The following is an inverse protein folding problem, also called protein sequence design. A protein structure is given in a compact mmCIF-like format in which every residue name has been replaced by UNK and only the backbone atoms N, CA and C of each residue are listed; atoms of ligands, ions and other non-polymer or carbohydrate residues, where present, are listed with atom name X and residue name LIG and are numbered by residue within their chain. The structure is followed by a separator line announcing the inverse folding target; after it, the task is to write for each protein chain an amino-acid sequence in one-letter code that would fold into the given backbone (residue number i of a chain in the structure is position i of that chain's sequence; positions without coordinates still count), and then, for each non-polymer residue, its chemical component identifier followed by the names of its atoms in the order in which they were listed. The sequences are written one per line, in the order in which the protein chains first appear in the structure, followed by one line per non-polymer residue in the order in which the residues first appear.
data_IF_182486026161
#
_entry.id   IF_182486026161
#
_cell.length_a   1.000
_cell.length_b   1.000
_cell.length_c   1.000
_cell.angle_alpha   90.00
_cell.angle_beta   90.00
_cell.angle_gamma   90.00
#
_symmetry.space_group_name_H-M   'P 1'
#
loop_
_entity.id
_entity.type
_entity.pdbx_description
1 polymer ?
#
# COMPACT_ATOMS: atom_id res chain seq x y z
N UNK A 1 2.20 -3.38 34.23
CA UNK A 1 0.43 -4.00 33.84
C UNK A 1 -0.06 -2.91 33.63
N UNK A 2 -0.30 -3.53 32.15
CA UNK A 2 -1.17 -2.27 31.55
C UNK A 2 -2.63 -2.80 31.62
N UNK A 3 -3.51 -2.17 31.16
CA UNK A 3 -5.15 -2.12 31.78
C UNK A 3 -5.77 -1.91 30.52
N UNK A 4 -6.70 -2.70 30.04
CA UNK A 4 -6.90 -2.17 28.56
C UNK A 4 -8.83 -2.26 28.64
N UNK A 5 -10.04 -1.08 28.07
CA UNK A 5 -10.91 -1.62 28.67
C UNK A 5 -11.43 -1.51 27.05
N UNK A 6 -12.82 -2.33 26.90
CA UNK A 6 -13.62 -2.55 25.41
C UNK A 6 -14.43 -1.87 25.41
N UNK A 7 -14.98 -1.12 24.65
CA UNK A 7 -16.60 -0.65 24.84
C UNK A 7 -17.16 -1.06 23.53
N UNK A 8 -17.87 -1.39 23.29
CA UNK A 8 -19.11 -1.81 22.21
C UNK A 8 -20.22 -0.40 21.90
N UNK A 9 -20.71 -0.60 20.69
CA UNK A 9 -21.75 -0.20 20.05
C UNK A 9 -22.65 -0.46 19.90
N UNK A 10 -24.22 0.02 20.42
CA UNK A 10 -25.32 -0.45 20.13
C UNK A 10 -25.89 0.24 19.07
N UNK A 11 -26.07 -0.64 17.98
CA UNK A 11 -26.68 -0.42 16.43
C UNK A 11 -28.11 -0.20 16.75
N UNK A 12 -28.73 -0.24 17.53
CA UNK A 12 -30.05 0.52 18.05
C UNK A 12 -30.23 1.60 18.61
N UNK A 13 -29.25 1.99 19.44
CA UNK A 13 -29.26 3.58 19.92
C UNK A 13 -28.09 4.39 19.14
N UNK A 14 -27.05 3.93 18.47
CA UNK A 14 -26.47 4.57 18.05
C UNK A 14 -25.39 5.06 19.01
N UNK A 15 -25.21 4.47 19.90
CA UNK A 15 -24.41 4.79 21.26
C UNK A 15 -23.72 3.91 21.65
N UNK A 16 -23.06 4.56 22.58
CA UNK A 16 -21.73 3.51 23.52
C UNK A 16 -22.61 2.53 24.49
N UNK A 17 -22.55 1.59 24.74
CA UNK A 17 -22.54 0.46 25.67
C UNK A 17 -22.23 0.95 26.72
N UNK A 18 -22.63 0.78 28.03
CA UNK A 18 -21.89 0.19 29.68
C UNK A 18 -20.90 -0.48 29.67
N UNK A 19 -19.86 -0.35 30.59
CA UNK A 19 -18.94 -1.07 30.13
C UNK A 19 -19.59 -2.55 31.18
N UNK A 20 -18.98 -3.14 30.11
CA UNK A 20 -19.47 -4.77 30.40
C UNK A 20 -20.43 -5.33 29.75
N UNK A 21 -21.18 -4.64 28.69
CA UNK A 21 -22.12 -4.74 27.99
C UNK A 21 -21.75 -4.71 26.48
N UNK A 22 -22.45 -6.06 25.69
CA UNK A 22 -22.25 -6.08 24.26
C UNK A 22 -23.25 -6.11 23.68
N UNK A 23 -23.29 -6.12 22.37
CA UNK A 23 -24.40 -5.86 21.58
C UNK A 23 -24.44 -7.47 20.63
N UNK A 24 -25.33 -8.09 20.29
CA UNK A 24 -24.84 -9.38 19.89
C UNK A 24 -24.16 -9.08 17.79
N UNK A 25 -24.33 -8.03 17.41
CA UNK A 25 -23.12 -7.84 16.53
C UNK A 25 -21.75 -7.34 17.12
N UNK A 26 -21.06 -7.72 18.34
CA UNK A 26 -20.05 -7.38 18.99
C UNK A 26 -19.35 -5.83 18.47
N UNK A 27 -19.76 -5.18 17.81
CA UNK A 27 -19.33 -3.51 17.52
C UNK A 27 -18.40 -2.56 18.39
N UNK A 28 -17.10 -3.08 18.14
CA UNK A 28 -16.12 -2.17 18.90
C UNK A 28 -16.58 -1.11 18.58
N UNK A 29 -16.89 -0.49 19.70
CA UNK A 29 -16.91 1.33 19.72
C UNK A 29 -15.23 2.50 20.33
N UNK A 30 -14.92 1.57 20.70
CA UNK A 30 -13.40 2.32 21.74
C UNK A 30 -12.45 1.48 22.63
N UNK A 31 -11.61 1.16 22.67
CA UNK A 31 -10.16 0.31 23.59
C UNK A 31 -9.75 1.80 24.17
N UNK A 32 -9.83 1.83 25.36
CA UNK A 32 -9.18 2.66 26.51
C UNK A 32 -8.00 1.83 27.17
N UNK A 33 -7.07 2.72 26.96
CA UNK A 33 -5.81 2.16 27.83
C UNK A 33 -4.87 3.11 28.72
N UNK A 34 -4.64 2.30 29.98
CA UNK A 34 -4.13 2.94 31.60
C UNK A 34 -2.51 3.45 30.79
N UNK A 35 -2.09 4.85 30.43
CA UNK A 35 -1.11 4.54 30.22
C UNK A 35 -0.08 5.12 31.99
N UNK A 36 -0.63 5.61 32.29
CA UNK A 36 0.45 6.03 33.44
C UNK A 36 -0.63 6.10 34.73
N UNK A 37 -0.17 5.65 35.89
CA UNK A 37 -0.79 6.43 37.37
C UNK A 37 -0.62 7.92 37.54
N UNK A 38 -1.70 8.80 38.09
CA UNK A 38 -1.69 10.21 38.68
C UNK A 38 -0.48 10.22 38.85
N UNK A 39 0.03 9.68 40.29
CA UNK A 39 0.84 10.18 41.02
C UNK A 39 1.94 9.67 40.15
N UNK A 40 2.39 8.61 39.39
CA UNK A 40 3.83 8.61 38.82
C UNK A 40 4.18 9.68 37.58
N UNK A 41 3.09 10.30 36.79
CA UNK A 41 3.02 11.17 36.22
C UNK A 41 3.82 12.59 36.74
N UNK A 42 2.43 12.73 37.69
CA UNK A 42 2.98 13.70 39.22
C UNK A 42 3.96 14.37 39.08
N UNK A 43 5.16 13.07 39.78
CA UNK A 43 6.34 12.93 40.46
C UNK A 43 7.51 13.29 39.24
N UNK A 44 7.29 12.65 37.98
CA UNK A 44 8.01 12.61 37.13
C UNK A 44 7.93 14.79 36.57
N UNK A 45 6.47 14.84 36.26
CA UNK A 45 6.51 16.81 36.24
C UNK A 45 6.67 17.59 37.23
N UNK A 46 6.84 17.10 38.45
CA UNK A 46 6.35 18.58 39.95
C UNK A 46 7.41 19.55 39.48
N UNK A 47 8.88 19.10 38.77
CA UNK A 47 9.96 20.32 38.64
C UNK A 47 9.06 21.38 37.63
N UNK A 48 8.11 21.16 36.77
CA UNK A 48 8.36 21.78 35.69
C UNK A 48 6.88 22.19 35.72
N UNK A 49 5.86 21.45 35.50
CA UNK A 49 4.50 21.80 36.26
C UNK A 49 3.84 21.84 37.38
N UNK A 50 3.04 22.71 37.98
CA UNK A 50 2.45 22.50 38.84
C UNK A 50 1.37 21.44 38.89
N UNK A 51 0.67 20.68 39.65
CA UNK A 51 -0.45 19.96 39.21
C UNK A 51 -1.68 19.98 38.51
N UNK A 52 -2.27 21.40 38.86
CA UNK A 52 -3.55 21.76 37.89
C UNK A 52 -3.27 21.79 36.18
N UNK A 53 -1.82 22.31 36.19
CA UNK A 53 -1.28 22.56 34.90
C UNK A 53 -1.15 21.15 34.03
N UNK A 54 -0.45 20.51 35.27
CA UNK A 54 -0.14 19.11 34.54
C UNK A 54 -1.58 18.67 34.51
N UNK A 55 -2.39 18.32 34.84
CA UNK A 55 -3.72 17.78 34.56
C UNK A 55 -4.41 18.30 33.78
N UNK A 56 -4.47 19.60 33.66
CA UNK A 56 -4.93 20.58 32.35
C UNK A 56 -4.21 20.42 31.17
N UNK A 57 -3.17 20.11 30.99
CA UNK A 57 -2.15 19.76 29.47
C UNK A 57 -2.55 18.42 28.91
N UNK A 58 -2.86 17.17 30.14
CA UNK A 58 -3.02 16.02 29.50
C UNK A 58 -4.32 16.14 29.12
N UNK A 59 -5.39 16.69 29.87
CA UNK A 59 -6.65 16.45 29.46
C UNK A 59 -7.12 16.93 28.18
N UNK A 60 -6.50 18.10 27.74
CA UNK A 60 -7.01 18.94 27.26
C UNK A 60 -5.84 19.07 25.56
N UNK A 61 -4.92 19.19 26.23
CA UNK A 61 -3.78 18.96 25.25
C UNK A 61 -3.46 17.36 24.44
N UNK A 62 -3.17 16.61 25.45
CA UNK A 62 -2.77 15.42 25.63
C UNK A 62 -4.21 14.42 25.34
N UNK A 63 -5.39 15.30 25.29
CA UNK A 63 -6.35 14.28 24.97
C UNK A 63 -6.81 12.85 25.87
N UNK A 64 -5.90 12.91 27.23
CA UNK A 64 -5.75 12.12 28.00
C UNK A 64 -7.43 11.99 29.18
N UNK A 65 -7.61 10.59 29.39
CA UNK A 65 -8.88 11.11 30.77
C UNK A 65 -8.10 10.19 32.07
N UNK A 66 -8.48 11.36 33.16
CA UNK A 66 -8.31 10.77 34.50
C UNK A 66 -9.75 10.14 34.77
N UNK A 67 -9.41 8.20 35.11
CA UNK A 67 -10.09 7.94 35.75
C UNK A 67 -9.38 6.82 36.71
N UNK A 68 -10.02 6.61 37.41
CA UNK A 68 -9.62 5.61 39.09
C UNK A 68 -8.29 5.87 39.32
N UNK A 69 -7.63 7.15 39.50
CA UNK A 69 -6.27 7.23 39.73
C UNK A 69 -5.48 6.88 38.69
N UNK A 70 -5.56 6.95 37.09
CA UNK A 70 -5.26 6.60 35.99
C UNK A 70 -5.24 7.15 34.78
N UNK A 71 -4.64 7.79 34.32
CA UNK A 71 -4.81 8.71 32.69
C UNK A 71 -4.40 7.64 31.93
N UNK A 72 -6.14 7.32 31.21
CA UNK A 72 -6.38 6.79 29.87
C UNK A 72 -6.55 7.16 29.02
N UNK A 73 -5.39 6.79 27.94
CA UNK A 73 -5.01 6.69 26.37
C UNK A 73 -6.83 6.64 26.20
N UNK A 74 -7.75 7.38 25.53
CA UNK A 74 -9.22 6.54 25.06
C UNK A 74 -9.32 5.99 24.01
N UNK A 75 -8.33 6.48 23.04
CA UNK A 75 -8.37 5.72 21.70
C UNK A 75 -9.32 6.73 20.72
N UNK A 76 -9.41 5.74 19.60
CA UNK A 76 -10.18 6.05 18.06
C UNK A 76 -11.30 5.45 18.80
N UNK A 77 -12.70 6.26 18.25
CA UNK A 77 -14.38 6.11 18.54
C UNK A 77 -14.31 5.33 16.89
N UNK A 78 -14.93 4.74 17.12
CA UNK A 78 -15.68 3.85 15.91
C UNK A 78 -17.03 3.80 15.83
N UNK A 79 -17.83 4.48 14.38
CA UNK A 79 -19.27 4.18 14.16
C UNK A 79 -19.11 3.90 13.32
N UNK A 80 -20.43 3.38 12.74
CA UNK A 80 -21.16 2.13 12.06
C UNK A 80 -21.64 2.31 11.05
N UNK A 81 -22.13 2.00 10.01
CA UNK A 81 -23.15 2.04 9.39
C UNK A 81 -24.22 1.14 9.66
N UNK A 82 -25.79 1.38 9.33
CA UNK A 82 -26.32 0.31 9.61
C UNK A 82 -26.51 -1.09 9.06
N UNK A 83 -27.74 -2.14 9.06
CA UNK A 83 -27.81 -2.93 8.96
C UNK A 83 -27.98 -3.69 7.34
N UNK A 84 -28.44 -2.66 6.93
CA UNK A 84 -28.39 -2.68 5.03
C UNK A 84 -26.98 -2.29 5.05
N UNK A 85 -26.26 -2.10 5.44
CA UNK A 85 -24.63 -1.77 4.76
C UNK A 85 -23.88 -3.12 5.58
N UNK A 86 -23.97 -4.03 6.28
CA UNK A 86 -23.40 -4.27 6.84
C UNK A 86 -22.78 -4.69 8.27
N UNK A 87 -23.45 -3.11 9.13
CA UNK A 87 -22.65 -2.52 9.96
C UNK A 87 -21.26 -2.27 9.62
N UNK A 88 -20.84 -2.50 8.69
CA UNK A 88 -19.11 -1.36 7.75
C UNK A 88 -18.29 -0.42 8.50
N UNK A 89 -17.56 0.23 8.88
CA UNK A 89 -17.26 1.16 9.34
C UNK A 89 -17.59 2.74 8.45
N UNK A 90 -18.49 3.30 9.28
CA UNK A 90 -18.89 5.02 8.56
C UNK A 90 -17.81 5.91 9.00
N UNK A 91 -17.03 6.15 10.51
CA UNK A 91 -16.31 6.55 11.01
C UNK A 91 -15.80 6.56 11.85
N UNK A 92 -14.16 6.89 11.40
CA UNK A 92 -13.50 6.98 13.47
C UNK A 92 -13.23 8.46 13.55
N UNK A 93 -13.27 8.91 14.57
CA UNK A 93 -12.79 9.74 15.27
C UNK A 93 -12.46 9.83 16.57
N UNK A 94 -11.33 10.86 15.86
CA UNK A 94 -10.12 10.85 17.27
C UNK A 94 -10.64 11.49 18.87
N UNK A 95 -9.48 11.21 19.85
CA UNK A 95 -10.13 11.72 20.86
C UNK A 95 -10.40 13.67 20.92
N UNK A 96 -9.48 14.03 20.22
CA UNK A 96 -9.37 15.86 19.50
C UNK A 96 -11.12 16.22 19.00
N UNK A 97 -11.80 14.96 18.58
CA UNK A 97 -13.20 15.11 17.62
C UNK A 97 -12.81 15.40 16.30
N UNK A 98 -11.86 15.57 15.88
CA UNK A 98 -11.73 15.17 14.15
C UNK A 98 -11.91 13.38 13.52
N UNK A 99 -12.67 13.65 12.27
CA UNK A 99 -13.52 12.58 11.99
C UNK A 99 -12.58 12.32 10.80
N UNK A 100 -12.35 11.07 10.78
CA UNK A 100 -12.25 10.20 9.12
C UNK A 100 -13.56 9.75 8.69
N UNK A 101 -14.16 9.82 7.32
CA UNK A 101 -15.18 9.61 7.00
C UNK A 101 -15.45 8.11 6.27
N UNK A 102 -15.88 7.29 5.51
CA UNK A 102 -15.68 5.69 4.95
C UNK A 102 -17.22 5.89 4.05
N UNK A 103 -16.56 5.80 2.78
CA UNK A 103 -17.82 5.29 1.73
C UNK A 103 -17.43 4.37 0.98
N UNK A 104 -18.53 3.28 0.95
CA UNK A 104 -18.62 1.95 0.21
C UNK A 104 -19.03 2.18 -1.09
N UNK A 105 -19.03 1.42 -2.03
CA UNK A 105 -19.69 0.88 -3.41
C UNK A 105 -20.43 0.57 -3.25
N UNK A 106 -21.60 0.37 -4.26
CA UNK A 106 -22.95 0.17 -4.18
C UNK A 106 -23.29 -1.23 -4.08
N UNK A 107 -22.34 -2.08 -3.59
CA UNK A 107 -22.24 -3.30 -3.39
C UNK A 107 -22.30 -3.60 -1.47
N UNK A 108 -21.07 -2.64 -1.14
CA UNK A 108 -20.92 -2.76 0.03
C UNK A 108 -19.87 -3.80 0.19
N UNK A 109 -18.94 -3.85 -0.89
CA UNK A 109 -17.61 -4.68 -0.65
C UNK A 109 -16.43 -3.45 -0.89
N UNK A 110 -16.16 -2.49 -1.09
CA UNK A 110 -15.28 -1.81 -1.55
C UNK A 110 -15.01 -0.75 -1.06
N UNK A 111 -14.20 0.26 0.11
CA UNK A 111 -14.15 1.52 0.36
C UNK A 111 -13.84 2.08 -0.73
N UNK A 112 -14.84 3.32 -1.37
CA UNK A 112 -14.36 4.04 -2.48
C UNK A 112 -13.99 5.59 -2.36
N UNK A 113 -14.26 5.47 -1.00
CA UNK A 113 -13.79 7.37 -0.51
C UNK A 113 -13.58 7.29 0.89
N UNK A 114 -12.41 8.00 1.20
CA UNK A 114 -11.39 8.15 2.26
C UNK A 114 -12.20 10.18 2.19
N UNK A 115 -12.67 10.19 3.84
CA UNK A 115 -12.42 12.19 3.83
C UNK A 115 -12.01 12.17 4.95
N UNK A 116 -11.12 12.67 5.19
CA UNK A 116 -10.19 13.02 6.59
C UNK A 116 -11.23 14.52 7.06
N UNK A 117 -10.79 14.73 8.29
CA UNK A 117 -11.30 15.91 9.25
C UNK A 117 -11.21 17.57 8.40
N UNK A 118 -10.22 17.57 7.50
CA UNK A 118 -10.15 18.84 6.71
C UNK A 118 -11.00 19.12 5.46
N UNK A 119 -11.47 17.50 5.36
CA UNK A 119 -12.05 17.25 3.45
C UNK A 119 -11.16 17.28 2.90
N UNK A 120 -10.25 16.52 3.16
CA UNK A 120 -9.26 15.71 1.80
C UNK A 120 -10.07 14.74 1.53
N UNK A 121 -9.92 14.10 0.11
CA UNK A 121 -10.37 13.35 0.11
C UNK A 121 -9.38 12.30 -0.66
N UNK A 122 -9.81 10.93 -0.56
CA UNK A 122 -8.79 10.21 -1.83
C UNK A 122 -10.10 8.98 -2.05
N UNK A 123 -10.13 9.13 -3.98
CA UNK A 123 -11.56 8.38 -3.84
C UNK A 123 -10.51 7.24 -5.11
N UNK A 124 -11.35 5.76 -4.97
CA UNK A 124 -11.34 4.76 -5.91
C UNK A 124 -12.29 5.26 -6.93
N UNK A 125 -11.91 5.15 -7.93
CA UNK A 125 -11.98 5.63 -9.44
C UNK A 125 -12.87 4.21 -10.17
N UNK A 126 -11.55 2.86 -9.97
CA UNK A 126 -11.78 1.76 -10.80
C UNK A 126 -11.84 0.74 -9.87
N UNK A 127 -12.56 0.28 -9.92
CA UNK A 127 -12.37 -1.49 -9.04
C UNK A 127 -12.58 -2.52 -10.12
N UNK A 128 -11.53 -3.96 -9.76
CA UNK A 128 -11.77 -5.21 -10.59
C UNK A 128 -12.21 -5.86 -9.69
N UNK A 129 -14.03 -6.16 -9.91
CA UNK A 129 -14.76 -7.05 -9.33
C UNK A 129 -14.52 -8.28 -9.33
N UNK A 130 -13.73 -8.76 -10.32
CA UNK A 130 -13.52 -10.42 -10.40
C UNK A 130 -12.59 -10.76 -9.02
N UNK A 131 -11.44 -9.43 -9.01
CA UNK A 131 -10.20 -9.98 -7.75
C UNK A 131 -10.71 -9.02 -6.23
N UNK A 132 -11.69 -8.00 -6.68
CA UNK A 132 -11.63 -7.22 -5.42
C UNK A 132 -10.66 -6.51 -5.38
N UNK A 133 -10.23 -6.18 -5.99
CA UNK A 133 -8.70 -5.49 -6.45
C UNK A 133 -9.17 -3.92 -6.67
N UNK A 134 -8.29 -2.84 -6.31
CA UNK A 134 -8.16 -1.30 -7.14
C UNK A 134 -7.42 -1.22 -7.89
N UNK A 135 -7.87 -0.76 -9.05
CA UNK A 135 -7.23 -0.10 -10.47
C UNK A 135 -7.43 1.11 -10.53
N UNK A 136 -7.55 1.91 -9.82
CA UNK A 136 -7.54 3.51 -10.03
C UNK A 136 -7.92 4.15 -9.27
N UNK A 137 -7.35 5.01 -8.23
CA UNK A 137 -7.00 5.90 -7.21
C UNK A 137 -6.54 7.19 -7.10
N UNK A 138 -7.83 8.18 -7.11
CA UNK A 138 -7.38 9.82 -6.96
C UNK A 138 -7.22 9.90 -5.53
N UNK A 139 -5.94 10.75 -5.45
CA UNK A 139 -5.18 11.45 -4.22
C UNK A 139 -5.76 12.75 -4.21
N UNK A 140 -5.20 13.39 -2.77
CA UNK A 140 -5.92 14.31 -2.06
C UNK A 140 -5.03 15.67 -2.50
N UNK A 141 -4.41 15.33 -4.21
CA UNK A 141 -3.97 16.43 -4.69
C UNK A 141 -4.27 16.70 -6.12
N UNK A 142 -5.22 15.46 -6.61
CA UNK A 142 -6.12 15.18 -7.61
C UNK A 142 -4.90 14.56 -8.62
N UNK A 143 -4.21 13.74 -8.18
CA UNK A 143 -2.96 12.83 -9.04
C UNK A 143 -3.95 11.59 -8.90
N UNK A 144 -3.69 10.44 -9.99
CA UNK A 144 -4.11 9.61 -10.38
C UNK A 144 -2.69 8.19 -11.18
N UNK A 145 -3.12 7.42 -9.48
CA UNK A 145 -2.39 6.05 -9.82
C UNK A 145 -3.54 5.02 -9.89
N UNK A 146 -2.48 4.27 -10.73
CA UNK A 146 -3.37 3.16 -11.45
C UNK A 146 -2.76 2.02 -11.71
N UNK A 147 -3.06 0.55 -11.84
CA UNK A 147 -2.58 -1.23 -11.70
C UNK A 147 -3.64 -1.19 -13.12
N UNK A 148 -3.20 -2.35 -13.90
CA UNK A 148 -3.86 -3.36 -14.61
C UNK A 148 -3.64 -4.10 -14.09
N UNK A 149 -4.32 -5.50 -14.17
CA UNK A 149 -4.25 -6.96 -13.17
C UNK A 149 -4.06 -7.83 -14.28
N UNK A 150 -3.55 -9.29 -14.51
CA UNK A 150 -3.91 -9.64 -15.29
C UNK A 150 -5.39 -10.85 -14.53
N UNK A 151 -6.02 -11.90 -15.70
CA UNK A 151 -6.95 -12.66 -14.61
C UNK A 151 -6.48 -13.28 -13.60
N UNK A 152 -5.65 -13.57 -13.81
CA UNK A 152 -5.08 -13.99 -12.09
C UNK A 152 -4.80 -13.28 -10.62
N UNK A 153 -5.00 -12.04 -11.44
CA UNK A 153 -4.79 -11.16 -9.75
C UNK A 153 -3.45 -10.47 -10.19
N UNK A 154 -2.64 -11.03 -11.04
CA UNK A 154 -1.33 -10.26 -10.65
C UNK A 154 -0.94 -9.09 -11.22
N UNK A 155 -0.19 -8.21 -11.28
CA UNK A 155 -0.10 -6.80 -11.50
C UNK A 155 0.42 -7.05 -13.08
N UNK A 156 0.64 -6.32 -14.13
CA UNK A 156 0.99 -6.39 -15.26
C UNK A 156 1.54 -4.62 -15.76
N UNK A 157 0.88 -3.66 -15.27
CA UNK A 157 1.35 -2.15 -15.27
C UNK A 157 1.41 -1.71 -13.83
N UNK A 158 1.64 -0.33 -13.94
CA UNK A 158 1.41 0.43 -13.27
C UNK A 158 1.73 1.82 -13.88
N UNK A 159 0.79 2.88 -13.59
CA UNK A 159 1.02 4.41 -13.86
C UNK A 159 0.66 5.13 -13.14
N UNK A 160 1.24 6.08 -13.00
CA UNK A 160 0.88 7.51 -12.20
C UNK A 160 1.33 9.19 -12.69
N UNK A 161 0.05 9.97 -12.93
CA UNK A 161 -0.19 10.77 -13.42
C UNK A 161 -0.67 11.94 -12.65
N UNK A 162 -0.30 13.37 -13.03
CA UNK A 162 -1.08 14.82 -12.14
C UNK A 162 -0.72 15.75 -12.56
N UNK A 163 -0.99 16.97 -11.99
CA UNK A 163 -0.69 18.05 -12.19
C UNK A 163 0.32 18.45 -11.64
N UNK A 164 1.52 18.97 -12.09
CA UNK A 164 2.87 19.65 -11.21
C UNK A 164 2.99 21.11 -12.00
N UNK A 165 2.73 22.27 -10.82
CA UNK A 165 2.85 23.75 -11.84
C UNK A 165 2.12 24.14 -12.63
N UNK A 166 0.63 23.61 -12.39
CA UNK A 166 -0.24 24.17 -13.51
C UNK A 166 -0.98 23.15 -14.30
N UNK A 167 0.50 22.16 -15.00
CA UNK A 167 0.63 21.47 -15.76
C UNK A 167 0.25 19.79 -15.56
N UNK A 168 0.18 19.17 -16.69
CA UNK A 168 -0.64 17.70 -16.44
C UNK A 168 1.09 17.24 -16.88
N UNK A 169 1.17 16.43 -15.68
CA UNK A 169 2.65 15.58 -15.26
C UNK A 169 2.70 14.03 -15.59
N UNK A 170 3.82 12.99 -15.62
CA UNK A 170 3.82 11.86 -15.01
C UNK A 170 3.67 11.35 -16.46
N UNK A 171 3.26 9.87 -15.87
CA UNK A 171 2.96 8.83 -16.84
C UNK A 171 1.70 8.92 -17.33
N UNK A 172 1.84 7.90 -19.16
CA UNK A 172 0.30 7.92 -19.56
C UNK A 172 -0.53 7.07 -19.11
N UNK A 173 -1.68 7.20 -19.12
CA UNK A 173 -2.98 6.46 -18.52
C UNK A 173 -2.86 5.37 -19.31
N UNK A 174 -3.54 3.87 -18.19
CA UNK A 174 -2.93 2.79 -18.98
C UNK A 174 -4.28 2.25 -19.85
N UNK A 175 -5.15 3.51 -19.68
CA UNK A 175 -6.47 3.16 -21.04
C UNK A 175 -6.04 3.45 -22.20
N UNK A 176 -4.51 4.33 -22.51
CA UNK A 176 -3.87 4.42 -23.61
C UNK A 176 -3.01 3.89 -24.25
N UNK A 177 -2.65 2.38 -23.28
CA UNK A 177 -1.80 1.56 -23.37
C UNK A 177 -1.75 0.70 -25.17
N UNK A 178 -1.16 0.36 -25.45
CA UNK A 178 -1.04 -0.44 -26.76
C UNK A 178 -1.20 -1.81 -26.40
N UNK A 179 -1.87 -2.71 -27.10
CA UNK A 179 -1.82 -4.18 -26.04
C UNK A 179 -1.13 -4.82 -26.88
N UNK A 180 0.02 -5.44 -27.10
CA UNK A 180 1.13 -6.24 -28.10
C UNK A 180 0.59 -7.72 -26.97
N UNK A 181 1.32 -8.55 -28.32
CA UNK A 181 1.62 -10.12 -27.76
C UNK A 181 2.35 -10.40 -26.90
N UNK A 182 2.05 -11.16 -26.28
CA UNK A 182 2.88 -11.60 -25.20
C UNK A 182 4.23 -12.26 -25.02
N UNK A 183 5.09 -11.29 -24.70
CA UNK A 183 6.48 -11.52 -25.42
C UNK A 183 7.57 -12.65 -24.49
N UNK A 184 8.36 -13.60 -25.04
CA UNK A 184 9.00 -14.57 -24.31
C UNK A 184 10.51 -13.76 -23.60
N UNK A 185 10.98 -14.19 -22.89
CA UNK A 185 12.18 -13.40 -22.32
C UNK A 185 13.21 -12.51 -22.85
N UNK A 186 13.44 -13.22 -24.03
CA UNK A 186 14.66 -12.94 -25.11
C UNK A 186 13.54 -11.72 -25.52
N UNK A 187 12.42 -11.67 -25.90
CA UNK A 187 11.93 -10.71 -26.86
C UNK A 187 11.66 -8.89 -26.29
N UNK A 188 11.31 -9.31 -24.54
CA UNK A 188 10.92 -8.67 -23.94
C UNK A 188 13.05 -7.95 -23.17
N UNK A 189 13.46 -8.55 -23.43
CA UNK A 189 14.85 -8.03 -22.70
C UNK A 189 15.64 -7.19 -24.14
N UNK A 190 15.28 -7.68 -25.47
CA UNK A 190 15.59 -7.34 -26.64
C UNK A 190 14.82 -5.74 -27.02
N UNK A 191 13.75 -4.97 -25.87
CA UNK A 191 12.93 -4.69 -26.75
C UNK A 191 12.03 -3.77 -25.40
N UNK A 192 12.76 -3.69 -24.60
CA UNK A 192 11.88 -3.38 -23.00
C UNK A 192 10.81 -2.15 -23.10
N UNK A 193 11.13 -0.73 -23.98
CA UNK A 193 10.52 -0.06 -24.57
C UNK A 193 9.16 -0.30 -25.25
N UNK A 194 9.12 -1.25 -25.77
CA UNK A 194 8.02 -1.51 -26.86
C UNK A 194 7.06 -2.45 -25.99
N UNK A 195 7.29 -2.51 -24.93
CA UNK A 195 6.36 -3.37 -23.90
C UNK A 195 6.14 -2.33 -22.89
N UNK A 196 7.05 -1.60 -22.43
CA UNK A 196 6.71 -0.68 -20.99
C UNK A 196 6.22 0.58 -21.69
N UNK A 197 6.36 0.45 -22.68
CA UNK A 197 5.37 2.14 -23.68
C UNK A 197 5.73 3.67 -22.73
N UNK A 198 4.69 4.08 -22.66
CA UNK A 198 4.94 5.58 -21.45
C UNK A 198 4.14 4.95 -19.79
N UNK A 199 4.46 3.30 -19.57
CA UNK A 199 3.68 3.29 -18.53
C UNK A 199 4.79 3.73 -17.25
N UNK A 200 4.77 3.51 -16.03
CA UNK A 200 5.78 3.49 -15.00
C UNK A 200 6.30 2.43 -14.70
N UNK A 201 5.84 1.37 -14.93
CA UNK A 201 6.12 -0.26 -14.62
C UNK A 201 5.25 -1.39 -15.44
N UNK A 202 6.50 -2.43 -15.99
CA UNK A 202 5.84 -3.87 -16.74
C UNK A 202 5.96 -4.72 -15.83
N UNK A 203 5.53 -5.72 -15.44
CA UNK A 203 5.40 -6.91 -14.83
C UNK A 203 5.34 -7.95 -16.14
N UNK A 204 6.21 -8.75 -16.18
CA UNK A 204 6.27 -10.33 -16.69
C UNK A 204 6.45 -10.82 -15.95
N UNK A 205 5.45 -12.73 -16.23
CA UNK A 205 5.79 -13.79 -15.32
C UNK A 205 5.47 -14.65 -16.44
N UNK A 206 6.53 -15.77 -16.23
CA UNK A 206 7.18 -17.02 -16.42
C UNK A 206 6.80 -18.10 -15.75
N UNK A 207 5.38 -18.07 -15.00
CA UNK A 207 5.29 -19.58 -14.11
C UNK A 207 5.62 -20.81 -14.78
N UNK A 208 5.57 -20.93 -15.92
CA UNK A 208 5.50 -22.32 -16.54
C UNK A 208 6.97 -22.45 -17.06
N UNK A 209 8.04 -21.81 -16.56
CA UNK A 209 9.60 -22.05 -17.42
C UNK A 209 10.35 -22.90 -17.23
N UNK A 210 9.76 -23.70 -15.73
CA UNK A 210 10.41 -24.99 -15.46
C UNK A 210 9.74 -25.76 -15.96
N UNK A 211 8.57 -26.08 -16.74
CA UNK A 211 7.63 -27.03 -17.32
C UNK A 211 7.99 -26.86 -18.87
N UNK A 212 8.29 -26.19 -19.45
CA UNK A 212 8.22 -25.51 -20.80
C UNK A 212 10.01 -25.46 -21.15
N UNK A 213 10.67 -25.17 -20.44
CA UNK A 213 12.14 -24.50 -21.06
C UNK A 213 13.11 -25.52 -19.91
N UNK A 214 12.74 -25.78 -18.93
CA UNK A 214 13.74 -26.65 -17.57
C UNK A 214 14.10 -25.77 -17.09
N UNK A 215 14.10 -23.89 -17.10
CA UNK A 215 14.62 -22.84 -16.06
C UNK A 215 13.70 -22.50 -15.04
N UNK A 216 14.19 -22.08 -13.93
CA UNK A 216 13.41 -21.47 -12.63
C UNK A 216 12.30 -20.59 -13.15
N UNK A 217 11.24 -20.95 -12.44
CA UNK A 217 10.29 -19.90 -12.59
C UNK A 217 10.46 -18.47 -12.58
N UNK A 218 10.14 -17.17 -13.32
CA UNK A 218 10.75 -16.05 -12.83
C UNK A 218 10.01 -15.17 -13.43
N UNK A 219 10.20 -13.87 -12.91
CA UNK A 219 9.26 -12.68 -12.81
C UNK A 219 10.26 -11.90 -13.60
N UNK A 220 10.08 -10.94 -15.04
CA UNK A 220 10.57 -9.54 -15.04
C UNK A 220 10.22 -8.29 -14.54
N UNK A 221 10.99 -7.36 -13.97
CA UNK A 221 9.98 -5.91 -13.30
C UNK A 221 11.16 -4.82 -14.31
N UNK A 222 10.22 -4.03 -15.34
CA UNK A 222 11.03 -2.85 -15.82
C UNK A 222 10.37 -2.24 -15.40
N UNK A 223 10.65 -1.34 -14.86
CA UNK A 223 10.52 0.90 -14.39
C UNK A 223 11.22 1.65 -15.48
N UNK A 224 10.85 2.33 -15.83
CA UNK A 224 10.75 3.70 -15.87
C UNK A 224 11.46 4.40 -14.96
N UNK A 225 12.92 5.19 -15.25
CA UNK A 225 13.62 5.89 -14.39
C UNK A 225 12.58 7.44 -14.18
N UNK A 226 11.95 7.81 -15.56
CA UNK A 226 11.33 8.99 -15.68
C UNK A 226 10.01 8.63 -16.33
N UNK A 227 8.84 9.93 -16.79
CA UNK A 227 8.25 9.96 -17.70
C UNK A 227 8.74 10.05 -19.25
N UNK A 228 7.89 9.64 -20.41
CA UNK A 228 8.04 9.97 -21.47
C UNK A 228 9.51 9.01 -22.34
N UNK A 229 9.18 9.02 -23.68
CA UNK A 229 9.59 7.79 -24.67
C UNK A 229 10.95 7.51 -24.52
N UNK A 230 12.19 8.52 -24.16
CA UNK A 230 13.37 7.79 -23.77
C UNK A 230 13.71 7.94 -22.33
N UNK A 231 13.06 7.66 -21.67
CA UNK A 231 13.01 7.29 -20.17
C UNK A 231 14.05 6.15 -19.87
N UNK A 232 15.04 5.99 -19.00
CA UNK A 232 16.00 4.57 -18.86
C UNK A 232 15.07 3.66 -18.05
N UNK A 233 15.09 2.49 -18.78
CA UNK A 233 14.26 1.59 -18.51
C UNK A 233 15.63 0.49 -17.03
N UNK A 234 14.97 0.17 -16.05
CA UNK A 234 15.37 -0.93 -14.82
C UNK A 234 14.91 -1.44 -15.47
N UNK A 235 15.56 -2.71 -15.12
CA UNK A 235 15.46 -3.96 -15.34
C UNK A 235 15.90 -5.10 -14.39
N UNK A 236 15.07 -5.45 -13.63
CA UNK A 236 14.99 -6.85 -12.98
C UNK A 236 14.52 -8.20 -13.05
N UNK A 237 14.92 -8.68 -12.78
CA UNK A 237 14.74 -10.74 -13.02
C UNK A 237 14.83 -11.38 -11.40
N UNK A 238 13.69 -11.71 -11.03
CA UNK A 238 14.21 -12.56 -9.66
C UNK A 238 13.30 -13.93 -10.65
N UNK A 239 14.08 -15.00 -9.68
CA UNK A 239 13.96 -16.34 -10.05
C UNK A 239 13.46 -17.02 -8.71
N UNK A 240 12.49 -17.89 -9.03
CA UNK A 240 11.65 -18.81 -7.47
C UNK A 240 12.21 -20.08 -7.66
N UNK A 241 12.12 -21.06 -6.69
CA UNK A 241 12.19 -22.47 -6.71
C UNK A 241 10.45 -22.68 -6.34
N UNK A 242 10.34 -24.20 -6.50
CA UNK A 242 8.80 -24.52 -6.10
C UNK A 242 8.32 -24.46 -5.35
N UNK A 243 8.76 -23.87 -3.93
CA UNK A 243 8.46 -23.04 -2.73
C UNK A 243 8.03 -21.83 -2.55
N UNK A 244 8.16 -20.88 -3.98
CA UNK A 244 8.14 -19.86 -3.90
C UNK A 244 9.40 -18.75 -3.04
N UNK A 245 10.41 -19.43 -2.88
CA UNK A 245 11.48 -18.78 -2.46
C UNK A 245 12.20 -18.35 -3.66
N UNK A 246 12.84 -16.76 -3.41
CA UNK A 246 13.67 -16.29 -4.06
C UNK A 246 14.61 -17.37 -4.32
N UNK A 247 15.38 -17.19 -5.40
CA UNK A 247 16.72 -18.30 -5.64
C UNK A 247 17.95 -17.57 -5.68
N UNK A 248 17.59 -16.41 -6.89
CA UNK A 248 18.19 -15.03 -7.51
C UNK A 248 17.46 -14.00 -7.53
N UNK A 249 18.15 -12.86 -7.79
CA UNK A 249 18.10 -11.42 -8.09
C UNK A 249 18.86 -11.27 -9.35
N UNK A 250 18.79 -10.72 -10.16
CA UNK A 250 19.57 -10.22 -11.24
C UNK A 250 19.18 -8.70 -11.64
N UNK A 251 20.15 -7.67 -12.12
CA UNK A 251 19.76 -6.45 -12.36
C UNK A 251 20.50 -6.12 -13.55
N UNK A 252 19.75 -5.87 -14.66
CA UNK A 252 20.32 -5.26 -15.58
C UNK A 252 21.39 -3.95 -14.83
N UNK A 253 22.75 -3.93 -15.80
CA UNK A 253 23.59 -3.09 -15.64
C UNK A 253 24.14 -2.39 -16.81
N UNK A 254 24.79 -1.01 -16.62
CA UNK A 254 25.55 -0.99 -17.97
C UNK A 254 26.47 -1.97 -18.65
N UNK A 255 26.99 -1.46 -19.67
CA UNK A 255 28.11 -2.76 -20.42
C UNK A 255 29.82 -2.17 -19.51
N UNK A 256 30.12 -3.05 -18.87
CA UNK A 256 31.71 -3.57 -18.43
C UNK A 256 32.04 -5.29 -18.48
N UNK A 257 33.44 -5.12 -17.66
CA UNK A 257 33.74 -6.31 -17.66
C UNK A 257 32.77 -7.73 -16.99
N UNK A 258 32.80 -8.55 -17.10
CA UNK A 258 31.42 -9.56 -16.91
C UNK A 258 31.98 -11.11 -17.14
N UNK A 259 31.38 -12.11 -16.35
CA UNK A 259 31.82 -13.77 -16.30
C UNK A 259 30.79 -13.91 -17.46
N UNK A 260 31.12 -14.65 -18.60
CA UNK A 260 30.48 -15.49 -19.93
C UNK A 260 29.97 -16.73 -19.11
N UNK A 261 28.48 -16.66 -19.16
CA UNK A 261 27.92 -18.01 -18.67
C UNK A 261 27.51 -18.49 -19.90
N UNK A 262 27.50 -18.31 -21.79
CA UNK A 262 27.25 -19.17 -22.24
C UNK A 262 27.55 -20.17 -22.56
N UNK A 263 28.46 -20.95 -21.74
CA UNK A 263 28.98 -22.04 -21.90
C UNK A 263 28.77 -22.78 -20.31
N UNK A 264 27.59 -23.63 -20.55
CA UNK A 264 27.49 -24.50 -19.10
C UNK A 264 28.68 -25.17 -19.02
N UNK A 265 29.08 -25.35 -17.48
CA UNK A 265 30.18 -26.01 -16.79
C UNK A 265 31.83 -25.21 -16.98
N UNK A 266 31.90 -24.32 -18.22
CA UNK A 266 32.91 -23.73 -18.54
C UNK A 266 33.79 -23.18 -17.04
N UNK A 267 34.99 -23.55 -16.66
CA UNK A 267 35.36 -22.60 -15.79
C UNK A 267 35.31 -21.21 -15.86
N UNK A 268 34.66 -20.29 -14.73
CA UNK A 268 34.63 -19.05 -14.58
C UNK A 268 36.42 -18.44 -15.08
N UNK A 269 36.60 -17.90 -16.08
CA UNK A 269 38.07 -17.23 -16.03
C UNK A 269 38.13 -15.69 -15.76
N UNK A 270 38.57 -15.11 -15.42
CA UNK A 270 38.20 -13.73 -15.32
C UNK A 270 38.37 -12.90 -16.44
N UNK A 271 37.32 -11.77 -16.37
CA UNK A 271 36.57 -11.03 -17.60
C UNK A 271 38.23 -10.62 -18.34
N UNK A 272 38.97 -10.28 -19.24
CA UNK A 272 39.69 -9.66 -20.32
C UNK A 272 39.53 -8.68 -21.10
N UNK A 273 37.90 -8.80 -21.37
CA UNK A 273 37.26 -7.99 -22.49
C UNK A 273 35.96 -7.55 -22.30
N UNK A 274 35.13 -6.12 -22.11
CA UNK A 274 33.44 -5.86 -21.71
C UNK A 274 33.13 -7.49 -22.52
N UNK A 275 31.78 -7.82 -22.13
CA UNK A 275 30.86 -8.85 -23.13
C UNK A 275 30.25 -7.44 -23.68
N UNK A 276 29.70 -7.83 -24.77
CA UNK A 276 29.65 -6.80 -25.99
C UNK A 276 28.05 -7.44 -25.84
N UNK A 277 26.88 -6.49 -25.50
CA UNK A 277 25.64 -7.17 -26.15
C UNK A 277 25.74 -7.45 -27.46
N UNK A 278 24.70 -8.56 -28.24
CA UNK A 278 24.85 -9.06 -29.82
C UNK A 278 24.13 -7.66 -30.44
N UNK A 279 24.61 -6.49 -31.22
CA UNK A 279 23.74 -6.05 -31.70
C UNK A 279 22.49 -6.51 -32.13
N UNK A 280 21.82 -5.69 -32.27
CA UNK A 280 20.00 -5.82 -32.17
C UNK A 280 20.50 -6.20 -33.90
N UNK A 281 19.79 -7.17 -34.27
CA UNK A 281 19.53 -7.33 -35.81
C UNK A 281 18.64 -5.86 -36.53
#
# INVERSE_FOLDING_TARGET
MSWQRHYYWSPESQKLLPFGEVSPEVLLYQIEVAEFSREQVQEVFNSALNQEQLENLLSTEGGYQLKENYWWNPGLRQIYNSSDKFFLPQATIDPFGNATTYEYDSYHLVTVKVTDALNNQIVVEKVDYQTLQIQRIRDINQNISEVLFDPMGMVIFTSFYGTENGELKGFSPLDNYQVKELPNLEQLMANPQDYLQSAASYFYYDLFAWKDNNVPVHAVNLIAEDYGNNARILTNISYSDGFGRELQSKVKVEGGLAFDLTQPNSPLTQPNSPLTQPNPP
#
